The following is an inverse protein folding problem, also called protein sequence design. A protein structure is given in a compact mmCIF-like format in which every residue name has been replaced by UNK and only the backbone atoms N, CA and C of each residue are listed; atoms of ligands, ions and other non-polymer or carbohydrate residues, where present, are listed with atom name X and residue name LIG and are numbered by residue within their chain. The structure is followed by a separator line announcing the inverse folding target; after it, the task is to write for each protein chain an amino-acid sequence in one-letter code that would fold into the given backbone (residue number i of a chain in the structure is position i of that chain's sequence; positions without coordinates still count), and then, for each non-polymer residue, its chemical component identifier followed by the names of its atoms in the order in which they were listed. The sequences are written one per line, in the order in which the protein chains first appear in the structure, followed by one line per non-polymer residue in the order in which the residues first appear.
data_IF_234169504093
#
_entry.id   IF_234169504093
#
_cell.length_a   1.000
_cell.length_b   1.000
_cell.length_c   1.000
_cell.angle_alpha   90.00
_cell.angle_beta   90.00
_cell.angle_gamma   90.00
#
_symmetry.space_group_name_H-M   'P 1'
#
loop_
_entity.id
_entity.type
_entity.pdbx_description
1 polymer ?
#
# COMPACT_ATOMS: atom_id res chain seq x y z
N UNK A 1 -11.06 -65.51 -18.66
CA UNK A 1 -12.53 -63.79 -18.27
C UNK A 1 -11.54 -62.64 -17.77
N UNK A 2 -11.81 -62.27 -18.06
CA UNK A 2 -11.47 -60.41 -17.45
C UNK A 2 -9.41 -60.28 -17.36
N UNK A 3 -9.07 -59.56 -17.92
CA UNK A 3 -9.21 -57.94 -18.48
C UNK A 3 -8.33 -57.37 -17.00
N UNK A 4 -7.05 -56.78 -17.60
CA UNK A 4 -6.31 -55.70 -17.14
C UNK A 4 -6.67 -54.50 -16.55
N UNK A 5 -6.21 -53.95 -15.17
CA UNK A 5 -5.77 -52.37 -15.47
C UNK A 5 -4.93 -52.42 -14.62
N UNK A 6 -3.81 -52.13 -14.76
CA UNK A 6 -2.74 -51.45 -14.03
C UNK A 6 -3.27 -49.79 -13.93
N UNK A 7 -3.31 -49.33 -12.47
CA UNK A 7 -3.45 -47.91 -11.76
C UNK A 7 -1.97 -47.59 -11.20
N UNK A 8 -1.34 -47.17 -12.34
CA UNK A 8 -0.07 -46.59 -11.97
C UNK A 8 -1.05 -45.00 -10.78
N UNK A 9 -0.43 -44.95 -9.45
CA UNK A 9 -0.09 -44.40 -8.61
C UNK A 9 0.62 -43.02 -9.29
N UNK A 10 0.11 -42.21 -9.86
CA UNK A 10 0.97 -41.10 -10.32
C UNK A 10 0.67 -39.99 -8.88
N UNK A 11 1.44 -40.26 -8.11
CA UNK A 11 2.11 -39.40 -7.01
C UNK A 11 2.45 -38.09 -7.77
N UNK A 12 2.16 -37.25 -8.42
CA UNK A 12 2.21 -35.56 -8.92
C UNK A 12 2.72 -35.06 -7.76
N UNK A 13 4.32 -35.80 -7.88
CA UNK A 13 5.09 -34.82 -6.92
C UNK A 13 4.87 -33.71 -7.96
N UNK A 14 4.76 -32.67 -7.80
CA UNK A 14 4.84 -31.55 -8.35
C UNK A 14 6.68 -31.30 -7.97
N UNK A 15 6.98 -31.79 -8.86
CA UNK A 15 8.92 -31.24 -8.72
C UNK A 15 8.58 -29.55 -9.26
N UNK A 16 8.99 -29.13 -8.06
CA UNK A 16 9.23 -27.89 -8.03
C UNK A 16 10.76 -27.59 -8.93
N UNK A 17 11.29 -27.86 -9.41
CA UNK A 17 12.40 -27.39 -10.53
C UNK A 17 13.20 -26.39 -9.13
N UNK A 18 14.13 -27.10 -8.31
CA UNK A 18 14.44 -26.23 -7.33
C UNK A 18 15.62 -25.96 -7.47
N UNK A 19 15.95 -24.13 -8.29
CA UNK A 19 17.20 -24.42 -9.17
C UNK A 19 18.38 -24.66 -8.83
N UNK A 20 19.51 -24.59 -9.91
CA UNK A 20 20.72 -25.45 -9.46
C UNK A 20 21.80 -24.29 -9.32
N UNK A 21 21.27 -23.29 -9.20
CA UNK A 21 22.08 -22.02 -8.36
C UNK A 21 21.88 -21.87 -6.60
N UNK A 22 22.80 -22.21 -5.96
CA UNK A 22 22.65 -22.23 -4.39
C UNK A 22 22.52 -20.31 -3.93
N UNK A 23 21.32 -20.25 -3.80
CA UNK A 23 21.30 -18.78 -3.76
C UNK A 23 20.75 -18.76 -1.89
N UNK A 24 21.69 -18.27 -1.33
CA UNK A 24 21.45 -17.58 -0.15
C UNK A 24 19.92 -17.12 0.40
N UNK A 25 18.89 -17.73 1.20
CA UNK A 25 17.61 -17.16 1.86
C UNK A 25 18.54 -15.74 2.43
N UNK A 26 18.02 -14.30 1.85
CA UNK A 26 18.19 -13.38 2.63
C UNK A 26 16.89 -12.89 3.74
N UNK A 27 17.13 -13.13 5.34
CA UNK A 27 16.56 -12.63 5.99
C UNK A 27 16.42 -11.38 6.05
N UNK A 28 14.93 -10.34 5.95
CA UNK A 28 14.80 -9.04 6.27
C UNK A 28 13.91 -8.88 7.31
N UNK A 29 14.82 -7.62 8.35
CA UNK A 29 13.94 -7.75 9.58
C UNK A 29 12.48 -7.04 9.63
N UNK A 30 11.08 -7.37 10.00
CA UNK A 30 10.01 -6.93 10.68
C UNK A 30 10.27 -5.31 10.32
N UNK A 31 8.90 -4.52 9.60
CA UNK A 31 9.16 -3.44 9.74
C UNK A 31 9.12 -2.63 11.16
N UNK A 32 8.96 -3.34 12.09
CA UNK A 32 9.07 -3.06 13.56
C UNK A 32 10.09 -2.68 13.86
N UNK A 33 11.23 -3.88 13.73
CA UNK A 33 12.73 -3.89 14.03
C UNK A 33 13.47 -3.35 13.38
N UNK A 34 12.63 -2.58 11.80
CA UNK A 34 13.36 -1.93 10.96
C UNK A 34 13.26 -0.10 12.03
N UNK A 35 11.84 0.16 12.30
CA UNK A 35 11.78 1.39 12.89
C UNK A 35 12.74 1.25 14.02
N UNK A 36 12.86 0.10 14.97
CA UNK A 36 13.19 0.53 16.13
C UNK A 36 14.84 0.92 16.27
N UNK A 37 15.43 -0.03 14.98
CA UNK A 37 17.06 -0.06 14.69
C UNK A 37 17.46 1.62 14.06
N UNK A 38 16.32 2.30 13.52
CA UNK A 38 16.60 2.97 12.62
C UNK A 38 16.66 4.01 13.56
N UNK A 39 15.62 4.13 14.56
CA UNK A 39 15.30 5.00 15.48
C UNK A 39 16.57 5.23 16.66
N UNK A 40 17.17 4.00 16.71
CA UNK A 40 18.72 4.21 17.36
C UNK A 40 19.41 4.61 17.14
N UNK A 41 20.03 4.53 15.78
CA UNK A 41 21.07 5.06 14.87
C UNK A 41 20.77 7.07 14.68
N UNK A 42 19.27 7.21 14.65
CA UNK A 42 19.07 8.88 14.26
C UNK A 42 19.15 9.46 16.18
N UNK A 43 18.47 8.64 17.23
CA UNK A 43 19.04 9.05 18.32
C UNK A 43 20.54 9.56 18.87
N UNK A 44 21.57 8.51 18.09
CA UNK A 44 23.02 8.55 18.16
C UNK A 44 23.66 10.01 17.54
N UNK A 45 22.62 10.45 16.29
CA UNK A 45 23.10 11.30 15.38
C UNK A 45 22.37 12.55 15.78
N UNK A 46 21.03 12.44 16.67
CA UNK A 46 20.75 13.85 17.20
C UNK A 46 21.51 14.44 18.42
N UNK A 47 22.37 13.71 18.95
CA UNK A 47 23.39 14.35 19.97
C UNK A 47 24.48 15.49 19.25
N UNK A 48 24.63 15.16 17.73
CA UNK A 48 24.91 16.27 17.32
C UNK A 48 23.99 17.74 16.45
N UNK A 49 22.79 17.86 16.64
CA UNK A 49 22.01 18.83 17.06
C UNK A 49 21.76 19.41 15.77
N UNK A 50 21.25 18.38 14.57
CA UNK A 50 21.05 18.45 13.50
C UNK A 50 18.88 18.56 13.75
N UNK A 51 18.47 19.61 13.18
CA UNK A 51 16.94 19.40 13.27
C UNK A 51 16.25 18.36 12.39
N UNK A 52 17.05 18.41 11.31
CA UNK A 52 16.93 17.16 10.10
C UNK A 52 16.49 16.01 10.76
N UNK A 53 17.91 15.38 11.51
CA UNK A 53 17.39 14.34 11.69
C UNK A 53 16.55 14.17 13.11
N UNK A 54 16.38 15.27 13.99
CA UNK A 54 15.16 15.00 14.81
C UNK A 54 13.78 14.94 14.19
N UNK A 55 13.87 15.43 12.65
CA UNK A 55 12.64 15.61 11.96
C UNK A 55 12.43 14.17 11.25
N UNK A 56 13.40 13.53 10.54
CA UNK A 56 13.23 11.88 10.18
C UNK A 56 12.95 10.64 11.77
N UNK A 57 13.75 11.61 13.06
CA UNK A 57 12.99 10.66 14.09
C UNK A 57 11.66 10.68 13.65
N UNK A 58 11.34 11.80 14.10
CA UNK A 58 9.63 12.21 13.97
C UNK A 58 8.91 11.76 13.42
N UNK A 59 9.17 11.99 11.93
CA UNK A 59 8.90 11.08 10.84
C UNK A 59 8.54 9.64 11.05
N UNK A 60 9.81 8.64 11.65
CA UNK A 60 9.84 7.51 11.33
C UNK A 60 8.87 6.94 12.66
N UNK A 61 8.84 7.28 13.86
CA UNK A 61 8.20 7.09 14.91
C UNK A 61 6.40 7.31 14.21
N UNK A 62 5.99 8.46 13.30
CA UNK A 62 4.76 8.97 13.07
C UNK A 62 4.17 7.94 12.22
N UNK A 63 4.97 7.39 11.33
CA UNK A 63 4.31 6.00 10.68
C UNK A 63 4.22 4.95 11.31
N UNK A 64 4.60 4.87 12.76
CA UNK A 64 4.37 3.49 13.36
C UNK A 64 3.32 2.78 13.59
N UNK A 65 2.77 1.36 13.13
CA UNK A 65 1.63 1.03 13.91
C UNK A 65 1.13 1.22 15.32
N UNK A 66 1.70 1.32 15.88
CA UNK A 66 1.79 1.31 17.67
C UNK A 66 1.62 2.75 17.85
N UNK A 67 0.81 2.84 18.34
CA UNK A 67 -0.26 4.22 18.93
C UNK A 67 1.69 4.94 19.96
N UNK A 68 1.47 4.17 21.17
CA UNK A 68 2.55 4.11 22.21
C UNK A 68 3.62 4.81 21.15
N UNK A 69 4.29 4.22 19.73
CA UNK A 69 5.75 4.58 19.23
C UNK A 69 5.27 6.20 18.56
N UNK A 70 4.09 5.91 18.11
CA UNK A 70 3.73 7.37 17.39
C UNK A 70 3.52 8.83 18.43
N UNK A 71 3.46 8.03 19.75
CA UNK A 71 3.40 9.38 20.81
C UNK A 71 4.73 9.90 21.03
N UNK A 72 5.76 8.94 20.84
CA UNK A 72 7.09 9.48 20.28
C UNK A 72 7.70 10.44 19.79
N UNK A 73 6.84 10.50 18.77
CA UNK A 73 6.90 12.30 17.78
C UNK A 73 6.50 13.52 18.17
N UNK A 74 5.47 13.43 19.05
CA UNK A 74 4.71 14.46 19.43
C UNK A 74 6.01 15.51 20.04
N UNK A 75 6.74 15.26 20.96
CA UNK A 75 7.70 16.62 21.83
C UNK A 75 8.66 16.71 20.53
N UNK A 76 9.37 16.37 19.24
CA UNK A 76 10.02 16.00 18.87
C UNK A 76 9.83 16.94 17.50
N UNK A 77 8.29 17.13 17.06
CA UNK A 77 7.56 18.01 15.96
C UNK A 77 6.87 19.06 16.53
N UNK A 78 6.88 19.14 17.95
CA UNK A 78 6.47 20.35 18.87
C UNK A 78 7.42 21.76 19.08
N UNK A 79 8.84 20.51 19.28
CA UNK A 79 9.78 21.56 19.28
C UNK A 79 10.53 22.35 18.53
N UNK A 80 10.46 21.49 16.91
CA UNK A 80 10.21 22.13 15.70
C UNK A 80 9.38 23.07 15.27
N UNK A 81 8.22 22.91 15.15
CA UNK A 81 7.36 23.77 14.79
C UNK A 81 7.41 24.96 15.89
N UNK A 82 7.77 24.66 17.11
CA UNK A 82 8.26 26.07 18.21
C UNK A 82 8.97 27.09 17.56
N UNK A 83 10.29 26.16 16.57
CA UNK A 83 11.42 26.75 15.88
C UNK A 83 11.16 27.59 14.38
N UNK A 84 9.65 27.32 14.04
CA UNK A 84 9.58 27.74 12.57
C UNK A 84 9.22 26.40 11.70
N UNK A 85 9.81 25.63 11.46
CA UNK A 85 10.46 24.76 11.15
C UNK A 85 8.82 24.03 10.43
N UNK A 86 8.48 24.09 9.14
CA UNK A 86 7.87 24.70 8.28
C UNK A 86 7.06 22.56 7.95
N UNK A 87 8.05 22.01 7.31
CA UNK A 87 7.36 20.52 7.73
C UNK A 87 7.13 20.19 8.35
N UNK A 88 8.08 20.32 9.96
CA UNK A 88 7.30 19.75 11.33
C UNK A 88 5.79 20.81 11.35
N UNK A 89 6.06 21.32 11.11
CA UNK A 89 4.17 22.06 11.49
C UNK A 89 3.20 21.65 10.45
N UNK A 90 3.64 21.55 8.97
CA UNK A 90 2.59 20.91 8.30
C UNK A 90 2.67 19.35 8.54
N UNK A 91 3.84 18.72 9.14
CA UNK A 91 2.82 16.95 9.56
C UNK A 91 2.38 17.45 11.28
N UNK A 92 2.80 18.19 11.95
CA UNK A 92 2.32 18.15 13.10
C UNK A 92 0.76 18.02 13.38
N UNK A 93 0.11 19.44 11.94
CA UNK A 93 -1.22 19.34 12.04
C UNK A 93 -1.93 18.61 11.80
N UNK A 94 -1.30 17.60 10.36
CA UNK A 94 -1.95 16.89 9.64
C UNK A 94 -1.90 15.08 10.66
N UNK A 95 -0.99 15.28 11.76
CA UNK A 95 -1.50 14.54 12.71
C UNK A 95 -2.38 14.18 13.60
N UNK A 96 -2.20 15.55 13.71
CA UNK A 96 -3.18 16.12 15.27
C UNK A 96 -4.96 16.08 14.73
N UNK A 97 -4.97 16.63 13.66
CA UNK A 97 -6.33 16.06 12.80
C UNK A 97 -6.88 14.85 12.37
N UNK A 98 -6.13 13.83 11.91
CA UNK A 98 -6.08 12.48 11.82
C UNK A 98 -6.08 11.42 13.33
N UNK A 99 -5.40 11.90 14.33
CA UNK A 99 -5.72 11.47 15.66
C UNK A 99 -4.57 10.32 15.46
N UNK A 100 -3.80 10.46 14.60
CA UNK A 100 -2.22 9.36 14.56
C UNK A 100 -1.35 9.59 15.51
N UNK A 101 -1.35 10.48 16.43
CA UNK A 101 -0.66 11.08 17.86
C UNK A 101 -1.11 10.30 19.22
N UNK A 102 -2.56 9.55 18.55
CA UNK A 102 -3.07 9.37 20.35
C UNK A 102 -4.20 10.20 20.69
N UNK A 103 -4.58 11.55 20.05
CA UNK A 103 -4.89 12.57 20.51
C UNK A 103 -5.66 13.28 18.85
N UNK A 104 -7.01 13.77 19.09
CA UNK A 104 -7.17 15.22 17.76
C UNK A 104 -7.10 16.22 18.13
N UNK A 105 -6.93 17.55 17.29
CA UNK A 105 -6.62 18.65 17.42
C UNK A 105 -6.56 19.13 16.45
N UNK A 106 -7.05 20.40 16.54
CA UNK A 106 -6.99 21.56 15.21
C UNK A 106 -5.92 22.74 15.82
N UNK A 107 -5.70 22.69 17.14
CA UNK A 107 -4.36 23.77 17.31
C UNK A 107 -3.83 24.29 17.04
N UNK A 108 -2.58 23.05 16.58
CA UNK A 108 -1.59 23.80 15.81
C UNK A 108 -1.55 24.25 14.40
N UNK A 109 -3.09 23.41 13.54
CA UNK A 109 -2.72 24.66 12.50
C UNK A 109 -3.75 25.59 12.82
N UNK A 110 -4.77 26.22 13.39
CA UNK A 110 -5.02 27.28 14.09
C UNK A 110 -3.96 28.44 14.49
N UNK A 111 -2.67 27.87 15.38
CA UNK A 111 -1.74 28.73 15.12
C UNK A 111 -1.14 29.18 14.16
N UNK A 112 -0.73 28.43 12.85
CA UNK A 112 0.24 28.37 12.28
C UNK A 112 -0.48 28.71 10.75
N UNK A 113 -1.85 28.53 10.62
CA UNK A 113 -2.50 28.65 9.38
C UNK A 113 -2.11 29.60 8.38
N UNK A 114 -1.81 31.15 8.72
CA UNK A 114 -1.28 31.96 7.53
C UNK A 114 -0.09 31.51 7.45
N UNK A 115 0.88 31.13 8.22
CA UNK A 115 2.66 30.38 7.95
C UNK A 115 1.81 29.48 6.23
N UNK A 116 1.00 28.58 6.96
CA UNK A 116 1.26 26.95 5.87
C UNK A 116 0.17 27.56 4.69
N UNK A 117 -0.32 28.68 4.67
CA UNK A 117 -0.86 29.00 3.35
C UNK A 117 -0.27 30.12 2.79
N UNK A 118 0.53 30.12 3.10
CA UNK A 118 1.72 31.09 2.22
C UNK A 118 2.94 30.13 2.07
N UNK A 119 3.29 29.36 2.66
CA UNK A 119 4.42 28.43 2.56
C UNK A 119 4.47 26.95 2.10
N UNK A 120 3.31 26.63 2.29
CA UNK A 120 2.07 25.22 2.03
C UNK A 120 0.71 24.99 1.31
N UNK A 121 0.70 25.86 0.39
CA UNK A 121 -0.62 26.34 -0.02
C UNK A 121 -1.16 24.55 -0.36
N UNK A 122 -0.90 24.21 -0.77
CA UNK A 122 -1.44 22.49 -0.72
C UNK A 122 -2.20 21.85 -0.13
N UNK A 123 -1.42 21.87 1.36
CA UNK A 123 -1.61 21.53 2.66
C UNK A 123 -2.34 22.00 3.26
N UNK A 124 -2.75 23.40 3.29
CA UNK A 124 -3.47 24.62 3.29
C UNK A 124 -4.74 24.24 2.71
N UNK A 125 -4.59 23.97 1.66
CA UNK A 125 -5.99 23.62 0.58
C UNK A 125 -6.72 22.29 0.98
N UNK A 126 -5.97 21.08 1.32
CA UNK A 126 -6.24 19.60 1.73
C UNK A 126 -7.08 19.96 3.24
N UNK A 127 -6.03 20.20 4.08
CA UNK A 127 -6.69 20.45 4.97
C UNK A 127 -7.88 21.18 5.57
N UNK A 128 -8.02 22.56 4.64
CA UNK A 128 -9.52 23.09 4.81
C UNK A 128 -10.52 22.31 4.18
N UNK A 129 -10.28 21.22 2.64
CA UNK A 129 -11.30 20.71 2.49
C UNK A 129 -12.07 19.55 2.95
N UNK A 130 -10.61 18.86 3.74
CA UNK A 130 -11.28 17.61 4.51
C UNK A 130 -12.14 18.20 5.61
N UNK A 131 -11.72 19.09 6.66
CA UNK A 131 -12.30 19.85 7.51
C UNK A 131 -13.80 20.83 7.14
N UNK A 132 -14.10 21.05 5.96
CA UNK A 132 -15.09 21.50 5.14
C UNK A 132 -15.95 20.79 4.94
N UNK A 133 -15.54 19.48 4.44
CA UNK A 133 -16.19 18.05 3.96
C UNK A 133 -17.00 17.30 5.75
N UNK A 134 -15.59 17.25 6.38
CA UNK A 134 -16.56 16.49 7.79
C UNK A 134 -17.42 17.74 8.82
N UNK A 135 -17.17 18.75 8.60
CA UNK A 135 -17.82 19.98 8.87
C UNK A 135 -19.09 19.65 8.21
N UNK A 136 -19.55 19.66 7.10
CA UNK A 136 -20.80 19.73 6.55
C UNK A 136 -21.72 18.28 7.09
N UNK A 137 -20.70 16.87 7.05
CA UNK A 137 -21.60 15.66 7.66
C UNK A 137 -21.53 15.45 8.90
N UNK A 138 -21.11 16.34 9.47
CA UNK A 138 -21.35 16.45 11.00
C UNK A 138 -22.62 17.78 11.71
N UNK A 139 -22.48 18.53 10.56
CA UNK A 139 -24.07 19.36 10.62
C UNK A 139 -25.31 18.72 9.69
N UNK A 140 -25.31 18.08 8.61
CA UNK A 140 -26.51 18.17 7.79
C UNK A 140 -26.75 16.39 7.99
N UNK A 141 -25.82 15.57 7.63
CA UNK A 141 -25.87 14.01 8.15
C UNK A 141 -25.86 13.66 9.38
N UNK A 142 -25.77 14.59 10.70
CA UNK A 142 -25.39 14.29 12.09
C UNK A 142 -26.04 12.77 12.76
N UNK A 143 -27.03 12.36 12.37
CA UNK A 143 -28.07 11.14 13.09
C UNK A 143 -27.12 10.25 12.26
N UNK A 144 -27.16 9.75 11.17
CA UNK A 144 -26.29 9.16 10.37
C UNK A 144 -25.12 8.59 10.53
N UNK A 145 -24.42 9.81 10.65
CA UNK A 145 -22.96 10.08 10.98
C UNK A 145 -22.69 9.20 13.14
N UNK A 146 -23.75 10.04 13.42
CA UNK A 146 -23.43 9.33 14.74
C UNK A 146 -23.80 7.77 15.25
N UNK A 147 -25.24 7.56 14.34
CA UNK A 147 -25.05 6.61 14.51
C UNK A 147 -24.13 5.29 13.70
N UNK A 148 -23.37 5.59 12.94
CA UNK A 148 -22.03 5.08 12.61
C UNK A 148 -20.72 5.11 13.50
N UNK A 149 -20.90 6.14 13.87
CA UNK A 149 -19.85 6.43 15.02
C UNK A 149 -20.34 5.28 16.15
N UNK A 150 -21.43 5.56 16.78
CA UNK A 150 -21.91 4.95 18.07
C UNK A 150 -21.34 3.54 17.89
N UNK A 151 -22.12 3.08 17.09
CA UNK A 151 -21.90 1.46 16.83
C UNK A 151 -20.79 1.06 16.59
N UNK A 152 -19.66 1.77 15.73
CA UNK A 152 -17.88 1.04 15.58
C UNK A 152 -16.86 1.76 16.21
N UNK A 153 -17.53 2.74 16.94
CA UNK A 153 -15.71 3.11 17.24
C UNK A 153 -14.94 2.22 18.32
N UNK A 154 -15.54 1.52 18.43
CA UNK A 154 -14.91 0.30 19.52
C UNK A 154 -14.36 -0.82 18.25
N UNK A 155 -14.54 -0.83 17.11
CA UNK A 155 -13.70 -1.06 16.26
C UNK A 155 -11.93 -0.22 16.30
N UNK A 156 -11.75 0.33 16.94
CA UNK A 156 -10.76 1.38 16.44
C UNK A 156 -10.25 -0.08 17.88
N UNK A 157 -8.95 -0.67 16.86
CA UNK A 157 -8.12 -0.75 18.40
C UNK A 157 -7.14 -0.02 19.47
N UNK A 158 -7.14 1.01 18.97
CA UNK A 158 -5.67 2.29 19.15
C UNK A 158 -6.46 3.48 19.55
N UNK A 159 -7.60 3.08 20.48
CA UNK A 159 -8.38 4.18 21.36
C UNK A 159 -7.28 5.89 21.63
N UNK A 160 -7.65 6.87 21.06
CA UNK A 160 -7.36 8.35 21.64
C UNK A 160 -7.69 8.84 23.11
N UNK A 161 -7.19 9.44 23.23
CA UNK A 161 -6.39 10.18 24.60
C UNK A 161 -8.35 10.66 25.27
N UNK A 162 -8.79 11.14 24.64
CA UNK A 162 -10.26 12.05 24.79
C UNK A 162 -10.93 11.07 24.17
N UNK A 163 -11.43 9.99 24.31
CA UNK A 163 -12.36 8.62 23.88
C UNK A 163 -13.35 9.13 24.42
N UNK A 164 -14.48 9.34 23.50
CA UNK A 164 -15.60 9.33 23.57
C UNK A 164 -16.58 8.23 23.12
N UNK A 165 -17.66 7.81 24.17
CA UNK A 165 -18.35 6.58 23.72
C UNK A 165 -19.48 7.01 23.15
N UNK A 166 -19.79 8.18 22.74
CA UNK A 166 -20.92 8.32 21.89
C UNK A 166 -20.93 10.32 21.63
N UNK A 167 -20.67 10.08 20.00
CA UNK A 167 -20.99 11.51 19.70
C UNK A 167 -22.19 12.47 20.27
N UNK A 168 -21.34 13.63 20.02
CA UNK A 168 -22.50 14.58 20.91
C UNK A 168 -22.02 15.80 19.40
N UNK A 169 -22.93 16.49 19.25
CA UNK A 169 -22.91 17.65 18.53
C UNK A 169 -22.08 18.95 18.69
N UNK A 170 -21.04 19.29 18.66
CA UNK A 170 -20.30 19.98 18.77
C UNK A 170 -19.60 20.65 17.72
N UNK A 171 -19.17 22.10 17.61
CA UNK A 171 -18.21 22.29 16.95
C UNK A 171 -17.19 21.58 16.16
N UNK A 172 -16.19 20.68 17.12
CA UNK A 172 -15.18 19.92 17.49
C UNK A 172 -15.28 18.28 16.94
N UNK A 173 -16.84 18.13 16.43
CA UNK A 173 -17.35 16.61 16.51
C UNK A 173 -16.00 16.40 14.81
N UNK A 174 -16.13 16.93 14.00
CA UNK A 174 -15.41 16.62 13.35
C UNK A 174 -14.49 15.93 12.71
N UNK A 175 -13.28 16.45 14.26
CA UNK A 175 -12.02 15.71 14.94
C UNK A 175 -12.24 14.45 14.96
N UNK A 176 -13.29 14.23 15.97
CA UNK A 176 -13.50 12.48 16.03
C UNK A 176 -13.89 12.09 14.80
N UNK A 177 -14.74 12.27 14.20
CA UNK A 177 -14.77 11.91 12.82
C UNK A 177 -14.12 11.45 11.60
N UNK A 178 -12.75 12.37 11.53
CA UNK A 178 -11.77 12.41 10.83
C UNK A 178 -10.55 11.22 11.71
N UNK A 179 -10.74 11.27 13.18
CA UNK A 179 -9.68 9.75 13.89
C UNK A 179 -10.65 8.83 13.39
N UNK A 180 -12.50 8.74 13.07
CA UNK A 180 -12.85 7.31 13.48
C UNK A 180 -12.33 7.06 12.14
N UNK A 181 -12.70 7.29 10.73
CA UNK A 181 -12.10 6.92 9.36
C UNK A 181 -10.87 6.75 9.14
N UNK A 182 -9.91 7.41 10.11
CA UNK A 182 -8.48 6.92 10.36
C UNK A 182 -8.34 5.52 10.69
N UNK A 183 -8.92 5.49 11.98
CA UNK A 183 -8.65 4.53 12.71
C UNK A 183 -9.37 3.02 12.14
N UNK A 184 -10.22 2.80 11.20
CA UNK A 184 -11.15 1.83 10.55
C UNK A 184 -9.96 1.75 9.13
N UNK A 185 -9.70 2.50 8.42
CA UNK A 185 -8.87 2.39 7.67
C UNK A 185 -7.43 2.11 7.53
N UNK A 186 -6.40 2.59 8.66
CA UNK A 186 -4.94 2.26 8.97
C UNK A 186 -4.59 1.44 9.80
N UNK A 187 -5.44 1.61 10.99
CA UNK A 187 -4.75 1.00 12.50
C UNK A 187 -5.18 -0.08 13.37
N UNK A 188 -6.50 -0.38 12.42
CA UNK A 188 -7.40 -1.63 13.00
C UNK A 188 -7.10 -2.51 11.76
N UNK A 189 -6.95 -3.69 12.56
CA UNK A 189 -6.82 -5.14 11.75
C UNK A 189 -7.12 -6.33 11.98
N UNK A 190 -8.26 -6.02 12.68
CA UNK A 190 -9.58 -7.38 13.59
C UNK A 190 -10.59 -7.00 12.95
N UNK A 191 -11.33 -7.85 13.01
CA UNK A 191 -12.81 -8.10 12.42
C UNK A 191 -12.69 -7.32 11.34
N UNK A 192 -12.30 -7.73 10.48
CA UNK A 192 -11.83 -7.55 8.92
C UNK A 192 -13.47 -7.18 8.20
N UNK A 193 -14.72 -8.08 8.53
CA UNK A 193 -15.97 -7.55 7.74
C UNK A 193 -16.75 -6.37 8.35
N UNK A 194 -16.61 -6.32 9.63
CA UNK A 194 -17.37 -5.55 10.81
C UNK A 194 -17.31 -3.94 10.44
N UNK A 195 -15.37 -4.12 10.09
CA UNK A 195 -14.55 -2.84 10.28
C UNK A 195 -14.95 -2.17 8.97
N UNK A 196 -14.65 -3.29 7.85
CA UNK A 196 -15.11 -2.51 6.42
C UNK A 196 -16.56 -2.27 5.98
N UNK A 197 -17.49 -2.78 6.49
CA UNK A 197 -18.91 -2.13 6.59
C UNK A 197 -18.95 -1.14 7.10
N UNK A 198 -18.38 -1.00 8.29
CA UNK A 198 -18.15 0.24 9.18
C UNK A 198 -17.53 1.51 7.88
N UNK A 199 -16.63 1.00 7.57
CA UNK A 199 -16.05 2.30 6.58
C UNK A 199 -16.53 2.50 5.24
N UNK A 200 -17.57 1.62 4.81
CA UNK A 200 -18.75 1.58 3.54
C UNK A 200 -19.59 2.51 3.67
N UNK A 201 -20.27 2.94 5.12
CA UNK A 201 -21.27 3.37 5.68
C UNK A 201 -20.49 5.01 5.51
N UNK A 202 -19.39 4.58 6.33
CA UNK A 202 -19.08 6.08 6.49
C UNK A 202 -18.20 6.65 5.15
N UNK A 203 -18.25 6.09 4.40
CA UNK A 203 -17.41 6.43 2.95
C UNK A 203 -18.67 6.87 2.17
N UNK A 204 -19.69 5.90 1.93
CA UNK A 204 -20.97 6.79 1.46
C UNK A 204 -21.68 8.06 1.45
N UNK A 205 -21.40 8.36 3.25
CA UNK A 205 -21.68 10.10 3.19
C UNK A 205 -20.62 10.76 3.13
N UNK A 206 -19.34 10.43 2.51
CA UNK A 206 -18.40 11.29 2.73
C UNK A 206 -18.51 11.58 1.11
N UNK A 207 -18.97 10.44 0.03
CA UNK A 207 -18.91 10.60 -1.18
C UNK A 207 -20.62 11.72 -1.60
N UNK A 208 -21.56 12.24 -0.08
CA UNK A 208 -22.73 12.64 -0.78
C UNK A 208 -22.42 14.22 -0.60
N UNK A 209 -21.37 14.60 0.35
CA UNK A 209 -20.89 16.11 0.82
C UNK A 209 -19.41 16.66 0.15
N UNK A 210 -18.71 15.29 -0.75
CA UNK A 210 -17.60 15.43 -1.54
C UNK A 210 -17.84 16.15 -3.17
N UNK A 211 -16.56 17.09 -3.57
CA UNK A 211 -16.77 17.44 -4.68
C UNK A 211 -16.68 16.40 -5.73
N UNK A 212 -17.34 15.82 -6.24
CA UNK A 212 -17.57 14.69 -6.81
C UNK A 212 -16.51 14.39 -8.70
N UNK A 213 -15.44 13.98 -7.92
CA UNK A 213 -14.36 13.79 -9.18
C UNK A 213 -14.03 12.48 -9.06
N UNK A 214 -14.15 12.10 -8.01
CA UNK A 214 -13.53 10.48 -7.35
C UNK A 214 -14.81 10.07 -7.55
N UNK A 215 -14.78 8.25 -8.12
CA UNK A 215 -15.57 7.26 -7.83
C UNK A 215 -15.88 7.21 -6.34
N UNK A 216 -17.50 7.04 -5.72
CA UNK A 216 -17.65 6.79 -4.59
C UNK A 216 -17.08 4.95 -4.42
N UNK A 217 -15.78 5.07 -3.24
CA UNK A 217 -15.56 3.30 -2.65
C UNK A 217 -16.28 2.57 -2.21
N UNK A 218 -17.19 3.20 -1.52
CA UNK A 218 -18.29 2.59 -0.48
C UNK A 218 -18.83 1.13 -1.22
N UNK A 219 -18.95 0.81 -2.38
CA UNK A 219 -19.93 -0.34 -2.51
C UNK A 219 -18.37 -1.03 -3.05
N UNK A 220 -17.28 -0.88 -3.16
CA UNK A 220 -15.68 -1.73 -2.92
C UNK A 220 -15.56 -2.43 -1.37
N UNK A 221 -15.87 -1.27 -0.34
CA UNK A 221 -15.51 -1.49 0.73
C UNK A 221 -16.67 -2.71 1.24
N UNK A 222 -18.06 -2.28 0.64
CA UNK A 222 -19.03 -3.17 1.05
C UNK A 222 -19.05 -4.97 0.89
N UNK A 223 -18.12 -4.87 -0.43
CA UNK A 223 -17.85 -6.02 -1.16
C UNK A 223 -16.99 -7.19 -0.64
N UNK A 224 -15.69 -6.02 -0.09
CA UNK A 224 -14.61 -6.83 0.72
C UNK A 224 -15.28 -7.17 1.57
N UNK A 225 -15.95 -6.64 2.68
CA UNK A 225 -16.66 -6.91 3.76
C UNK A 225 -18.00 -8.09 3.89
N UNK A 226 -18.42 -8.26 2.72
CA UNK A 226 -19.00 -9.66 2.24
C UNK A 226 -17.95 -10.64 1.82
N UNK A 227 -17.36 -10.36 1.62
CA UNK A 227 -15.81 -11.27 0.78
C UNK A 227 -16.57 -11.42 -0.36
N UNK A 228 -17.20 -11.01 -1.26
CA UNK A 228 -17.56 -11.12 -2.91
C UNK A 228 -18.24 -9.83 -3.41
N UNK A 229 -17.61 -9.76 -4.55
CA UNK A 229 -18.11 -8.87 -5.47
C UNK A 229 -18.87 -9.30 -6.88
N UNK A 230 -18.99 -8.16 -8.10
CA UNK A 230 -19.53 -8.56 -9.16
C UNK A 230 -18.76 -7.64 -10.33
N UNK A 231 -19.14 -7.70 -11.49
CA UNK A 231 -18.64 -7.18 -12.24
C UNK A 231 -18.59 -5.48 -12.46
N UNK A 232 -19.53 -5.42 -12.08
CA UNK A 232 -20.62 -4.31 -11.86
C UNK A 232 -19.59 -3.13 -10.43
N UNK A 233 -19.19 -3.34 -9.51
CA UNK A 233 -18.65 -2.83 -8.69
C UNK A 233 -16.88 -3.47 -8.70
N UNK A 234 -16.62 -4.34 -9.23
CA UNK A 234 -15.24 -4.56 -9.60
C UNK A 234 -14.07 -3.09 -9.87
N UNK A 235 -14.40 -2.04 -10.14
CA UNK A 235 -13.39 -0.93 -10.20
C UNK A 235 -13.60 -0.49 -9.00
N UNK A 236 -14.81 -0.13 -8.10
CA UNK A 236 -14.57 0.08 -6.56
C UNK A 236 -13.92 -0.63 -5.71
N UNK A 237 -14.06 -2.24 -6.02
CA UNK A 237 -13.76 -3.01 -5.04
C UNK A 237 -11.92 -2.88 -5.45
N UNK A 238 -11.31 -2.88 -6.67
CA UNK A 238 -10.18 -2.95 -6.67
C UNK A 238 -9.78 -1.04 -6.27
N UNK A 239 -10.50 -0.08 -6.11
CA UNK A 239 -10.01 0.87 -5.62
C UNK A 239 -9.69 0.84 -4.10
N UNK A 240 -10.57 0.14 -3.65
CA UNK A 240 -10.94 0.43 -1.58
C UNK A 240 -9.92 -0.59 -2.02
N UNK A 241 -9.34 -1.97 -2.40
CA UNK A 241 -8.29 -2.89 -2.01
C UNK A 241 -6.96 -2.25 -2.13
N UNK A 242 -6.96 -1.56 -3.03
CA UNK A 242 -5.84 -1.03 -3.34
C UNK A 242 -5.28 -0.08 -2.31
N UNK A 243 -6.13 0.54 -1.63
CA UNK A 243 -6.08 2.00 -0.28
C UNK A 243 -5.40 0.85 0.98
N UNK A 244 -6.64 -0.20 1.28
CA UNK A 244 -5.85 -1.24 1.84
C UNK A 244 -4.52 -1.87 1.70
N UNK A 245 -4.26 -1.87 1.01
CA UNK A 245 -2.96 -2.88 0.60
C UNK A 245 -1.63 -1.78 0.67
N UNK A 246 -2.15 -0.46 0.02
CA UNK A 246 -1.23 0.83 0.57
C UNK A 246 -1.21 1.27 1.90
N UNK A 247 -2.52 0.91 2.99
CA UNK A 247 -2.13 0.83 4.45
C UNK A 247 -1.07 0.22 4.85
N UNK A 248 -0.95 -1.35 3.79
CA UNK A 248 -0.55 -2.39 5.09
C UNK A 248 0.59 -2.80 4.49
N UNK A 249 1.12 -2.04 3.38
CA UNK A 249 1.94 -2.87 2.36
C UNK A 249 2.99 -3.60 3.54
N UNK A 250 3.79 -2.54 4.10
CA UNK A 250 5.30 -2.48 5.19
C UNK A 250 5.11 -4.05 5.52
N UNK A 251 4.06 -4.43 6.45
CA UNK A 251 3.62 -5.26 7.36
C UNK A 251 3.26 -6.68 6.34
N UNK A 252 2.69 -6.42 4.93
CA UNK A 252 2.18 -7.46 4.58
C UNK A 252 4.11 -7.82 3.43
N UNK A 253 4.82 -7.19 3.56
CA UNK A 253 6.15 -7.12 2.92
C UNK A 253 6.72 -9.04 3.52
N UNK A 254 6.51 -9.63 2.87
CA UNK A 254 7.32 -10.65 3.53
C UNK A 254 8.90 -10.76 4.30
N UNK A 255 9.31 -11.33 5.21
CA UNK A 255 10.29 -10.99 5.83
C UNK A 255 11.54 -11.77 5.56
N UNK A 256 11.46 -12.51 4.57
CA UNK A 256 12.56 -13.61 3.64
C UNK A 256 12.02 -13.54 2.08
N UNK A 257 13.25 -13.96 1.47
CA UNK A 257 13.18 -13.89 0.04
C UNK A 257 14.86 -13.97 -0.65
N UNK A 258 14.80 -14.45 -2.10
CA UNK A 258 16.15 -14.78 -2.51
C UNK A 258 16.82 -13.87 -2.21
N UNK A 259 18.99 -14.22 -1.98
CA UNK A 259 19.34 -13.23 -2.33
C UNK A 259 19.88 -13.38 -3.49
N UNK A 260 21.15 -12.73 -3.89
CA UNK A 260 21.82 -12.04 -5.19
C UNK A 260 21.79 -13.09 -5.94
N UNK A 261 21.84 -12.97 -6.97
CA UNK A 261 21.92 -14.01 -8.22
C UNK A 261 23.40 -13.31 -9.00
N UNK A 262 24.17 -14.38 -9.88
CA UNK A 262 24.88 -14.11 -10.60
C UNK A 262 24.36 -14.16 -11.84
N UNK A 263 24.47 -13.17 -12.93
CA UNK A 263 23.88 -13.42 -14.36
C UNK A 263 25.06 -13.46 -15.19
N UNK A 264 24.84 -14.37 -16.12
CA UNK A 264 26.24 -13.65 -16.70
C UNK A 264 26.19 -12.86 -18.04
N UNK A 265 27.45 -12.74 -18.38
CA UNK A 265 27.91 -11.31 -19.30
C UNK A 265 27.31 -10.96 -20.35
N UNK A 266 26.51 -12.14 -21.04
CA UNK A 266 25.69 -12.28 -22.14
C UNK A 266 24.46 -11.62 -22.03
N UNK A 267 23.50 -12.08 -20.53
CA UNK A 267 22.05 -11.41 -20.25
C UNK A 267 22.32 -10.03 -19.24
N UNK A 268 23.71 -9.88 -19.18
CA UNK A 268 24.25 -8.40 -18.65
C UNK A 268 23.96 -7.80 -19.45
N UNK A 269 25.13 -7.98 -20.76
CA UNK A 269 25.25 -7.29 -22.15
C UNK A 269 23.90 -7.05 -23.14
N UNK A 270 22.92 -7.97 -23.05
CA UNK A 270 21.52 -8.19 -23.52
C UNK A 270 20.39 -6.72 -22.84
N UNK A 271 20.57 -7.05 -21.42
CA UNK A 271 20.14 -6.15 -20.84
C UNK A 271 20.42 -4.74 -20.74
N UNK A 272 21.49 -4.80 -20.78
CA UNK A 272 22.26 -3.37 -20.67
C UNK A 272 21.66 -2.26 -22.21
N UNK A 273 22.33 -3.38 -23.13
CA UNK A 273 22.16 -3.28 -24.80
C UNK A 273 20.32 -2.68 -25.24
N UNK A 274 18.89 -2.94 -24.44
CA UNK A 274 18.13 -3.06 -24.56
C UNK A 274 17.64 -1.54 -24.22
N UNK A 275 18.25 -1.69 -22.90
CA UNK A 275 17.83 -0.05 -22.04
C UNK A 275 18.96 1.25 -22.56
N UNK A 276 20.28 0.65 -23.09
CA UNK A 276 20.57 1.82 -24.11
C UNK A 276 19.89 1.97 -25.13
N UNK A 277 19.29 1.13 -26.47
CA UNK A 277 18.26 1.48 -27.01
C UNK A 277 17.26 2.54 -26.91
N UNK A 278 16.49 1.74 -25.66
CA UNK A 278 15.50 2.29 -24.98
C UNK A 278 16.09 4.23 -24.72
N UNK A 279 16.97 4.37 -23.61
CA UNK A 279 17.23 5.53 -23.80
C UNK A 279 17.44 6.62 -24.54
N UNK A 280 18.49 6.30 -26.10
CA UNK A 280 18.43 6.89 -27.46
C UNK A 280 16.89 7.24 -27.66
N UNK A 281 15.96 7.05 -27.14
CA UNK A 281 14.50 7.25 -27.93
C UNK A 281 13.97 5.96 -28.94
N UNK A 282 15.08 4.93 -29.07
CA UNK A 282 14.27 3.46 -30.10
C UNK A 282 13.60 2.49 -29.40
N UNK A 283 12.59 3.20 -28.68
CA UNK A 283 11.50 2.25 -28.11
C UNK A 283 11.07 0.94 -28.22
N UNK A 284 11.24 0.59 -29.18
CA UNK A 284 10.71 -0.43 -30.05
C UNK A 284 11.90 -1.76 -30.08
N UNK A 285 13.07 -0.93 -30.57
CA UNK A 285 14.38 -1.83 -30.73
C UNK A 285 14.79 -2.30 -29.05
N UNK A 286 15.00 -1.58 -28.32
CA UNK A 286 14.98 -2.18 -26.89
C UNK A 286 14.33 -3.19 -26.25
N UNK A 287 12.94 -3.46 -26.81
CA UNK A 287 11.96 -4.48 -26.35
C UNK A 287 12.18 -5.48 -27.57
N UNK A 288 12.64 -5.49 -28.96
CA UNK A 288 12.55 -6.33 -29.67
C UNK A 288 14.44 -7.42 -29.44
N UNK A 289 15.44 -6.54 -28.69
CA UNK A 289 16.26 -7.11 -28.20
C UNK A 289 16.19 -8.17 -27.48
N UNK A 290 15.31 -8.28 -26.19
CA UNK A 290 14.92 -9.08 -24.92
C UNK A 290 14.40 -9.71 -25.33
N UNK A 291 13.54 -9.71 -26.82
CA UNK A 291 12.45 -10.59 -26.90
C UNK A 291 13.17 -11.41 -28.25
N UNK A 292 14.20 -11.51 -28.61
CA UNK A 292 14.67 -11.81 -29.00
C UNK A 292 15.85 -12.83 -28.89
N UNK A 293 16.60 -11.99 -27.45
CA UNK A 293 17.35 -12.58 -26.91
C UNK A 293 16.78 -14.22 -26.36
N UNK A 294 15.24 -13.97 -25.31
CA UNK A 294 14.92 -15.03 -25.13
C UNK A 294 14.45 -15.77 -26.12
N UNK A 295 14.12 -15.60 -27.28
CA UNK A 295 14.02 -16.74 -28.14
C UNK A 295 15.14 -17.43 -28.87
N UNK A 296 16.47 -16.76 -28.84
CA UNK A 296 17.69 -17.37 -29.16
C UNK A 296 18.47 -18.29 -28.15
N UNK A 297 17.74 -17.93 -26.85
CA UNK A 297 18.69 -18.66 -25.66
C UNK A 297 17.78 -18.83 -24.71
N UNK A 298 17.15 -20.40 -25.51
CA UNK A 298 16.22 -20.95 -24.80
C UNK A 298 16.61 -22.03 -23.85
N UNK A 299 18.01 -22.28 -23.33
CA UNK A 299 18.98 -22.61 -22.44
C UNK A 299 19.36 -21.65 -21.12
N UNK A 300 18.66 -20.68 -21.44
CA UNK A 300 18.94 -19.30 -19.97
C UNK A 300 18.33 -20.22 -18.72
N UNK A 301 19.21 -19.99 -17.50
CA UNK A 301 18.84 -20.73 -16.40
C UNK A 301 17.46 -19.62 -15.82
N UNK A 302 16.78 -20.10 -14.99
CA UNK A 302 15.66 -19.54 -14.45
C UNK A 302 15.63 -18.17 -14.15
N UNK A 303 16.89 -17.51 -13.21
CA UNK A 303 16.82 -16.23 -12.55
C UNK A 303 17.33 -15.42 -14.34
N UNK A 304 18.09 -15.66 -15.01
CA UNK A 304 18.58 -15.09 -16.00
C UNK A 304 17.01 -14.67 -16.51
N UNK A 305 16.18 -15.67 -17.01
CA UNK A 305 15.18 -15.78 -18.12
C UNK A 305 14.17 -15.00 -17.08
N UNK A 306 14.09 -14.71 -15.16
CA UNK A 306 13.11 -13.98 -14.71
C UNK A 306 13.93 -12.49 -14.99
N UNK A 307 15.05 -12.31 -15.04
CA UNK A 307 15.06 -11.00 -15.20
C UNK A 307 15.17 -10.01 -16.78
N UNK A 308 15.30 -10.95 -17.57
CA UNK A 308 14.88 -10.80 -18.72
C UNK A 308 13.33 -10.26 -19.26
N UNK A 309 12.51 -11.18 -18.50
CA UNK A 309 10.84 -10.62 -18.93
C UNK A 309 10.78 -9.34 -17.70
N UNK A 310 11.19 -9.63 -16.46
CA UNK A 310 11.45 -8.12 -15.60
C UNK A 310 11.28 -7.04 -16.54
N UNK A 311 12.80 -7.17 -17.58
CA UNK A 311 13.41 -5.99 -18.61
C UNK A 311 12.30 -5.69 -19.52
N UNK A 312 11.72 -6.71 -19.98
CA UNK A 312 10.62 -6.63 -21.14
C UNK A 312 9.40 -5.93 -20.77
N UNK A 313 9.12 -5.91 -19.60
CA UNK A 313 8.42 -5.54 -18.69
C UNK A 313 7.85 -3.96 -18.56
N UNK A 314 9.36 -3.65 -17.88
CA UNK A 314 10.24 -2.42 -17.57
C UNK A 314 10.13 -1.72 -19.25
N UNK A 315 10.78 -2.17 -19.84
CA UNK A 315 10.48 -1.52 -21.52
C UNK A 315 9.57 -1.06 -22.46
N UNK A 316 8.25 -2.34 -22.21
CA UNK A 316 6.62 -2.08 -22.73
C UNK A 316 6.51 -0.36 -21.92
N UNK A 317 5.91 -0.72 -20.92
CA UNK A 317 5.44 0.14 -19.84
C UNK A 317 6.06 1.60 -20.13
N UNK A 318 7.25 1.77 -20.55
CA UNK A 318 7.93 3.38 -21.11
C UNK A 318 8.10 3.40 -22.54
N UNK A 319 7.84 2.24 -23.55
CA UNK A 319 7.08 2.57 -25.16
C UNK A 319 5.63 3.23 -25.23
N UNK A 320 4.51 3.03 -24.41
CA UNK A 320 3.39 3.43 -24.15
C UNK A 320 2.66 3.09 -25.19
N UNK A 321 2.84 1.72 -26.01
CA UNK A 321 2.14 1.22 -27.13
C UNK A 321 0.81 1.08 -26.58
N UNK A 322 0.01 0.82 -27.90
CA UNK A 322 -1.18 0.39 -27.33
C UNK A 322 -1.28 -1.22 -27.13
N UNK A 323 -1.37 -1.45 -26.23
CA UNK A 323 -1.55 -3.24 -26.23
C UNK A 323 0.13 -3.34 -24.68
N UNK A 324 0.51 -2.60 -24.97
CA UNK A 324 1.98 -2.60 -24.06
C UNK A 324 1.86 -2.97 -22.70
N UNK A 325 0.61 -2.01 -21.69
CA UNK A 325 0.48 -2.27 -20.09
C UNK A 325 0.32 -3.82 -20.02
N UNK A 326 -0.99 -4.35 -20.69
CA UNK A 326 -1.25 -5.85 -20.84
C UNK A 326 -0.34 -6.96 -20.93
N UNK A 327 0.48 -6.62 -22.28
CA UNK A 327 1.86 -7.37 -22.22
C UNK A 327 3.18 -7.40 -21.29
N UNK A 328 3.08 -5.65 -20.68
CA UNK A 328 4.06 -5.66 -19.45
C UNK A 328 3.73 -6.28 -18.55
N UNK A 329 2.07 -6.39 -17.78
CA UNK A 329 1.71 -7.24 -16.87
C UNK A 329 2.16 -8.96 -16.91
N UNK A 330 1.92 -9.56 -18.41
CA UNK A 330 1.83 -10.80 -18.67
C UNK A 330 3.71 -10.80 -18.36
N UNK A 331 4.52 -10.12 -19.01
CA UNK A 331 5.87 -10.47 -18.93
C UNK A 331 6.47 -10.23 -17.37
N UNK A 332 5.99 -9.49 -16.54
CA UNK A 332 6.15 -9.24 -15.24
C UNK A 332 5.32 -10.10 -14.45
N UNK A 333 3.94 -10.50 -14.71
CA UNK A 333 3.77 -12.19 -13.52
C UNK A 333 4.78 -13.11 -13.93
N UNK A 334 4.65 -13.95 -14.92
CA UNK A 334 5.83 -14.50 -15.67
C UNK A 334 7.60 -14.28 -14.85
N UNK A 335 8.10 -13.03 -14.36
CA UNK A 335 9.16 -12.82 -13.85
C UNK A 335 8.89 -13.27 -12.69
N UNK A 336 7.56 -13.06 -12.07
CA UNK A 336 7.15 -12.93 -10.32
C UNK A 336 6.48 -14.80 -10.21
N UNK A 337 6.26 -14.95 -11.14
CA UNK A 337 5.75 -16.79 -11.37
C UNK A 337 6.93 -17.79 -10.84
N UNK A 338 8.12 -17.26 -11.90
CA UNK A 338 9.19 -18.13 -12.10
C UNK A 338 9.96 -18.02 -10.35
N UNK A 339 9.84 -17.06 -8.92
CA UNK A 339 10.26 -17.20 -8.50
C UNK A 339 11.28 -16.87 -8.08
N UNK A 340 12.09 -16.56 -9.10
CA UNK A 340 13.45 -16.45 -9.22
C UNK A 340 14.02 -15.03 -9.01
N UNK A 341 13.39 -14.20 -8.77
CA UNK A 341 13.26 -12.49 -8.54
C UNK A 341 13.89 -12.58 -7.17
N UNK A 342 15.58 -11.69 -6.87
CA UNK A 342 15.97 -11.45 -5.81
C UNK A 342 14.76 -10.53 -4.66
N UNK A 343 15.21 -10.27 -3.44
CA UNK A 343 13.69 -9.88 -2.54
C UNK A 343 13.40 -8.30 -3.00
N UNK A 344 14.42 -7.65 -3.55
CA UNK A 344 14.03 -5.84 -3.71
C UNK A 344 13.42 -5.89 -5.20
N UNK A 345 13.95 -6.70 -6.00
CA UNK A 345 13.38 -7.08 -6.99
C UNK A 345 11.90 -7.47 -7.64
N UNK A 346 11.91 -8.56 -6.18
CA UNK A 346 10.47 -9.63 -6.26
C UNK A 346 9.24 -8.09 -6.23
N UNK A 347 9.50 -7.60 -4.74
CA UNK A 347 8.44 -6.81 -4.60
C UNK A 347 8.33 -5.96 -5.48
N UNK A 348 9.31 -5.06 -5.92
CA UNK A 348 9.11 -4.13 -7.14
C UNK A 348 8.45 -4.56 -8.48
N UNK A 349 8.62 -5.67 -8.67
CA UNK A 349 7.83 -6.23 -10.21
C UNK A 349 6.68 -6.70 -9.19
N UNK A 350 6.45 -7.07 -8.43
CA UNK A 350 4.92 -7.25 -7.38
C UNK A 350 3.91 -6.01 -7.48
N UNK A 351 4.33 -4.73 -6.96
CA UNK A 351 4.01 -3.44 -7.37
C UNK A 351 3.62 -3.23 -8.43
N UNK A 352 4.83 -3.26 -9.47
CA UNK A 352 4.63 -2.84 -10.71
C UNK A 352 3.55 -3.77 -11.53
N UNK A 353 3.60 -4.89 -11.22
CA UNK A 353 1.99 -6.04 -12.12
C UNK A 353 0.72 -4.96 -11.24
N UNK A 354 0.72 -5.13 -10.16
CA UNK A 354 -0.06 -4.75 -9.64
C UNK A 354 -0.70 -3.23 -9.92
N UNK A 355 0.30 -2.64 -10.42
CA UNK A 355 -0.01 -1.29 -11.43
C UNK A 355 -0.60 -1.31 -12.09
N UNK A 356 -0.15 -2.09 -13.25
CA UNK A 356 -0.05 -2.37 -14.63
C UNK A 356 -1.45 -3.07 -14.11
N UNK A 357 -2.29 -3.89 -14.12
CA UNK A 357 -3.50 -4.48 -13.91
C UNK A 357 -4.88 -3.07 -13.45
N UNK A 358 -4.46 -2.34 -12.44
CA UNK A 358 -5.16 -1.41 -12.30
C UNK A 358 -5.14 -0.19 -13.55
N UNK A 359 -4.12 -0.12 -14.12
CA UNK A 359 -3.86 0.84 -14.81
C UNK A 359 -4.49 0.59 -16.41
N UNK A 360 -4.77 -0.85 -16.98
CA UNK A 360 -5.32 -1.39 -17.71
C UNK A 360 -6.62 -1.84 -17.44
N UNK A 361 -7.26 -1.31 -16.15
CA UNK A 361 -8.26 -1.86 -16.18
C UNK A 361 -9.22 -3.12 -15.39
N UNK A 362 -8.03 -4.31 -16.02
CA UNK A 362 -8.26 -5.27 -15.28
C UNK A 362 -8.54 -5.83 -14.27
N UNK A 363 -9.68 -5.34 -13.33
CA UNK A 363 -9.59 -5.09 -11.97
C UNK A 363 -10.27 -6.53 -11.59
N UNK A 364 -10.83 -7.58 -12.71
CA UNK A 364 -10.86 -8.55 -12.05
C UNK A 364 -9.11 -9.70 -11.54
N UNK A 365 -8.22 -9.28 -12.26
CA UNK A 365 -6.59 -9.61 -12.09
C UNK A 365 -6.28 -8.95 -11.07
N UNK A 366 -6.47 -7.58 -10.93
CA UNK A 366 -5.87 -6.64 -9.75
C UNK A 366 -6.36 -7.48 -8.80
N UNK A 367 -7.92 -7.58 -8.41
CA UNK A 367 -8.70 -8.00 -7.24
C UNK A 367 -7.87 -8.92 -7.07
N UNK A 368 -8.13 -10.34 -7.44
CA UNK A 368 -7.28 -11.27 -7.06
C UNK A 368 -5.55 -11.54 -6.92
N UNK A 369 -4.92 -11.05 -7.77
CA UNK A 369 -3.44 -10.39 -7.59
C UNK A 369 -3.26 -10.00 -6.07
N UNK A 370 -3.82 -8.70 -5.72
CA UNK A 370 -3.88 -7.92 -4.26
C UNK A 370 -4.44 -8.87 -3.49
N UNK A 371 -5.42 -9.66 -3.35
CA UNK A 371 -6.58 -10.47 -2.48
C UNK A 371 -5.38 -11.53 -1.55
N UNK A 372 -5.73 -12.51 -2.65
CA UNK A 372 -4.31 -13.42 -2.68
C UNK A 372 -3.05 -13.30 -1.58
N UNK A 373 -2.40 -11.95 -1.88
CA UNK A 373 -1.17 -11.87 -1.49
C UNK A 373 -1.14 -11.12 -0.31
N UNK A 374 -2.23 -10.53 -0.11
CA UNK A 374 -2.90 -10.22 1.20
C UNK A 374 -3.10 -10.87 2.30
N UNK A 375 -3.62 -12.18 2.03
CA UNK A 375 -4.19 -13.18 2.68
C UNK A 375 -3.22 -14.03 2.74
N UNK A 376 -2.31 -14.26 2.42
CA UNK A 376 -1.09 -15.04 2.09
C UNK A 376 -0.17 -14.22 3.04
N UNK A 377 0.07 -13.05 3.87
CA UNK A 377 0.58 -12.42 4.09
C UNK A 377 0.56 -11.82 5.38
N UNK A 378 -0.74 -11.75 5.99
CA UNK A 378 -1.48 -11.13 6.94
C UNK A 378 -1.40 -11.58 8.26
N UNK A 379 -1.12 -12.76 8.11
CA UNK A 379 -0.39 -13.78 9.16
C UNK A 379 -1.42 -13.86 10.45
N UNK A 380 -1.61 -13.17 11.29
CA UNK A 380 -2.86 -13.16 12.76
C UNK A 380 -3.45 -11.98 12.61
N UNK A 381 -2.92 -11.09 11.44
CA UNK A 381 -3.90 -9.85 10.92
C UNK A 381 -5.43 -10.43 10.33
N UNK A 382 -6.58 -9.85 10.03
CA UNK A 382 -7.78 -9.76 9.85
C UNK A 382 -7.72 -8.64 9.06
N UNK A 383 -6.81 -8.50 8.15
CA UNK A 383 -6.89 -7.46 7.27
C UNK A 383 -8.01 -7.32 6.06
N UNK A 384 -8.33 -8.50 5.10
CA UNK A 384 -9.73 -9.01 4.83
C UNK A 384 -9.83 -10.57 4.49
N UNK A 385 -11.11 -10.96 4.34
CA UNK A 385 -11.50 -12.08 3.81
C UNK A 385 -10.97 -12.63 2.48
N UNK A 386 -11.49 -13.57 2.75
CA UNK A 386 -11.42 -14.25 0.98
C UNK A 386 -12.73 -13.36 0.02
N UNK A 387 -11.69 -13.35 -1.27
CA UNK A 387 -12.56 -12.29 -2.37
C UNK A 387 -13.29 -12.90 -3.02
N UNK A 388 -14.27 -13.37 -3.55
CA UNK A 388 -14.70 -14.26 -4.99
C UNK A 388 -15.49 -13.17 -5.34
N UNK A 389 -15.53 -13.94 -7.01
CA UNK A 389 -16.54 -13.12 -7.73
C UNK A 389 -17.71 -13.81 -7.82
N UNK A 390 -18.77 -13.00 -7.87
CA UNK A 390 -20.33 -13.71 -7.94
C UNK A 390 -20.57 -14.14 -9.06
N UNK A 391 -21.25 -14.56 -9.85
CA UNK A 391 -21.97 -15.19 -11.26
C UNK A 391 -22.77 -14.71 -11.66
#
# INVERSE_FOLDING_TARGET
MKLVVFVLFFSSMVTACQSASPRGIVKKQSYEQEIHERANALKAEMYSWHDDKKYELALLYSFSFYQRRRKLAIPLLKELADKGHMESITVLTGLEFMGDLGYVSDASFEKYQADIKVKDPEHFSSYKSDQDDLMHISSEYFNEVKIIYDSTYHLCEQLIDQHVSSLERSPKTYLLLSYLNRCLTKYSVRNSSSRLMATAKYQELLCKVGNVKENCISEGYAALSSGSYNLENASETAAALRKIYRNHKLKLAETSGLGFGSMTKSTGAALTAAFKSHDAGEFSEGVDILLNYLKNNPKLNPHETAFVHRGVSLLLIRRSGKGDLELAAEYGRKALDSNELEYESHWNTFDLVADLYYQNKDYINYIAFISNHIIANQGSMDIIQPVVLEN
#
